data_IF_731750643159
#
_entry.id   IF_731750643159
#
_cell.length_a   1.000
_cell.length_b   1.000
_cell.length_c   1.000
_cell.angle_alpha   90.00
_cell.angle_beta   90.00
_cell.angle_gamma   90.00
#
_symmetry.space_group_name_H-M   'P 1'
#
loop_
_entity.id
_entity.type
_entity.pdbx_description
1 polymer ?
#
# COMPACT_ATOMS: atom_id res chain seq x y z
N UNK A 1 -59.64 39.60 20.83
CA UNK A 1 -59.57 39.19 20.51
C UNK A 1 -58.06 38.74 19.57
N UNK A 2 -57.42 37.98 20.78
CA UNK A 2 -55.91 37.74 20.44
C UNK A 2 -55.74 36.60 20.67
N UNK A 3 -56.18 35.58 21.12
CA UNK A 3 -55.54 34.34 21.54
C UNK A 3 -55.30 33.26 20.03
N UNK A 4 -56.02 33.36 19.46
CA UNK A 4 -56.19 32.59 18.19
C UNK A 4 -55.72 32.99 17.09
N UNK A 5 -54.55 34.32 16.89
CA UNK A 5 -53.38 34.89 16.12
C UNK A 5 -52.29 34.00 16.68
N UNK A 6 -52.04 33.87 17.87
CA UNK A 6 -50.59 33.59 18.15
C UNK A 6 -50.50 31.80 17.96
N UNK A 7 -51.56 31.21 17.84
CA UNK A 7 -51.81 29.63 17.43
C UNK A 7 -51.66 29.75 16.13
N UNK A 8 -51.71 30.42 15.14
CA UNK A 8 -51.45 29.95 13.71
C UNK A 8 -50.30 30.26 13.40
N UNK A 9 -49.30 31.39 13.41
CA UNK A 9 -48.10 31.56 13.54
C UNK A 9 -46.98 30.29 13.81
N UNK A 10 -47.36 29.14 14.72
CA UNK A 10 -46.81 28.20 15.36
C UNK A 10 -46.81 26.96 13.96
N UNK A 11 -47.71 26.77 13.28
CA UNK A 11 -47.23 25.56 12.12
C UNK A 11 -46.69 25.66 10.97
N UNK A 12 -45.96 26.87 10.43
CA UNK A 12 -45.22 27.09 9.52
C UNK A 12 -44.01 26.76 9.29
N UNK A 13 -43.24 26.42 10.57
CA UNK A 13 -41.66 26.46 10.13
C UNK A 13 -41.35 24.80 10.17
N UNK A 14 -42.45 23.66 11.05
CA UNK A 14 -42.21 22.75 10.46
C UNK A 14 -41.81 22.05 9.75
N UNK A 15 -41.66 22.31 8.18
CA UNK A 15 -41.24 22.02 7.07
C UNK A 15 -39.44 22.21 7.30
N UNK A 16 -39.25 23.20 7.49
CA UNK A 16 -37.67 23.95 8.03
C UNK A 16 -36.43 23.21 8.87
N UNK A 17 -37.39 22.55 9.54
CA UNK A 17 -36.59 21.90 10.73
C UNK A 17 -36.28 20.41 10.51
N UNK A 18 -37.80 19.46 9.68
CA UNK A 18 -37.35 18.12 9.15
C UNK A 18 -36.76 18.10 8.13
N UNK A 19 -36.24 19.26 7.27
CA UNK A 19 -34.77 19.14 6.21
C UNK A 19 -33.77 19.20 7.00
N UNK A 20 -33.58 20.06 7.95
CA UNK A 20 -32.46 20.03 8.74
C UNK A 20 -32.18 18.57 9.20
N UNK A 21 -32.97 18.60 10.09
CA UNK A 21 -32.66 16.61 11.00
C UNK A 21 -32.40 15.68 10.17
N UNK A 22 -33.02 15.94 8.62
CA UNK A 22 -32.86 14.58 7.78
C UNK A 22 -31.48 14.75 7.20
N UNK A 23 -30.71 16.46 6.69
CA UNK A 23 -29.44 16.35 6.97
C UNK A 23 -28.44 16.17 7.63
N UNK A 24 -28.55 16.72 8.89
CA UNK A 24 -27.92 16.12 10.50
C UNK A 24 -27.82 14.52 10.36
N UNK A 25 -28.87 13.76 10.23
CA UNK A 25 -28.86 12.30 10.63
C UNK A 25 -27.99 11.86 9.00
N UNK A 26 -27.85 12.54 8.05
CA UNK A 26 -27.25 12.09 6.91
C UNK A 26 -25.41 12.65 6.91
N UNK A 27 -25.40 13.66 7.68
CA UNK A 27 -24.23 14.02 8.25
C UNK A 27 -23.59 13.02 9.00
N UNK A 28 -24.34 12.41 10.00
CA UNK A 28 -24.18 12.19 11.22
C UNK A 28 -23.27 10.76 10.78
N UNK A 29 -24.45 9.92 9.78
CA UNK A 29 -24.09 8.51 8.99
C UNK A 29 -22.72 8.22 8.34
N UNK A 30 -22.09 9.22 7.85
CA UNK A 30 -21.17 9.49 6.91
C UNK A 30 -20.10 9.93 7.65
N UNK A 31 -19.97 10.92 8.79
CA UNK A 31 -19.00 10.65 9.68
C UNK A 31 -18.51 9.33 10.52
N UNK A 32 -19.26 8.45 11.17
CA UNK A 32 -19.27 7.25 11.20
C UNK A 32 -18.58 6.16 10.31
N UNK A 33 -19.48 6.76 9.35
CA UNK A 33 -18.71 5.66 8.08
C UNK A 33 -17.28 6.11 7.53
N UNK A 34 -16.54 7.03 7.88
CA UNK A 34 -15.57 7.96 7.73
C UNK A 34 -14.31 7.46 8.43
N UNK A 35 -15.26 7.46 9.79
CA UNK A 35 -14.31 6.75 10.95
C UNK A 35 -13.99 5.48 10.74
N UNK A 36 -14.56 4.71 10.74
CA UNK A 36 -14.78 3.51 10.29
C UNK A 36 -13.73 3.11 9.06
N UNK A 37 -13.87 3.38 8.28
CA UNK A 37 -12.77 3.57 7.09
C UNK A 37 -11.50 4.31 7.54
N UNK A 38 -11.06 5.48 7.96
CA UNK A 38 -10.00 5.71 8.46
C UNK A 38 -9.59 4.84 9.52
N UNK A 39 -10.18 4.28 10.66
CA UNK A 39 -9.50 3.40 11.41
C UNK A 39 -8.74 1.86 10.93
N UNK A 40 -10.01 1.62 9.61
CA UNK A 40 -9.45 0.47 8.98
C UNK A 40 -8.07 0.97 7.88
N UNK A 41 -8.20 2.22 7.11
CA UNK A 41 -6.78 2.50 6.92
C UNK A 41 -5.40 2.62 7.74
N UNK A 42 -5.62 3.01 8.98
CA UNK A 42 -4.43 3.19 9.64
C UNK A 42 -4.13 2.08 10.25
N UNK A 43 -4.69 1.09 10.58
CA UNK A 43 -4.23 -0.77 10.77
C UNK A 43 -3.95 -1.37 9.05
N UNK A 44 -4.24 -0.76 8.90
CA UNK A 44 -4.11 -1.48 7.08
C UNK A 44 -2.31 -1.17 6.85
N UNK A 45 -2.25 0.55 7.46
CA UNK A 45 -0.83 1.35 7.66
C UNK A 45 0.11 1.00 8.23
N UNK A 46 -0.12 0.76 9.80
CA UNK A 46 0.65 -0.16 10.51
C UNK A 46 0.96 -1.76 10.66
N UNK A 47 -0.04 -2.20 9.92
CA UNK A 47 0.59 -3.71 8.95
C UNK A 47 1.75 -3.38 7.69
N UNK A 48 1.84 -2.43 7.18
CA UNK A 48 2.73 -1.99 6.23
C UNK A 48 4.23 -1.52 6.50
N UNK A 49 3.73 -0.03 7.47
CA UNK A 49 5.23 0.58 7.88
C UNK A 49 6.46 -0.41 8.69
N UNK A 50 5.84 -1.44 9.45
CA UNK A 50 6.94 -2.21 9.76
C UNK A 50 7.89 -2.92 9.41
N UNK A 51 8.18 -2.99 8.05
CA UNK A 51 9.22 -3.39 6.97
C UNK A 51 9.81 -2.37 7.64
N UNK A 52 10.61 -2.59 8.72
CA UNK A 52 11.85 -1.82 8.86
C UNK A 52 12.88 -2.72 8.11
N UNK A 53 13.15 -2.19 7.37
CA UNK A 53 14.98 -2.47 6.60
C UNK A 53 15.97 -1.65 7.07
N UNK A 54 16.04 -2.56 8.30
CA UNK A 54 17.72 -2.47 9.53
C UNK A 54 18.35 -1.75 8.48
N UNK A 55 18.81 -0.57 8.46
CA UNK A 55 19.93 0.38 7.91
C UNK A 55 20.97 -1.08 8.51
N UNK A 56 21.28 -1.92 7.56
CA UNK A 56 22.72 -2.30 7.47
C UNK A 56 24.12 -1.82 7.72
N UNK A 57 24.33 -2.18 8.44
CA UNK A 57 25.85 -1.28 8.45
C UNK A 57 26.48 -1.27 7.33
N UNK A 58 27.57 -0.12 7.26
CA UNK A 58 28.10 -0.22 5.49
C UNK A 58 29.47 -1.48 5.71
N UNK A 59 28.86 -2.65 5.24
CA UNK A 59 29.42 -3.25 5.54
C UNK A 59 30.19 -3.62 4.08
N UNK A 60 31.23 -3.67 3.12
CA UNK A 60 31.82 -3.65 2.26
C UNK A 60 31.19 -4.71 1.62
N UNK A 61 30.47 -5.61 1.67
CA UNK A 61 29.80 -6.84 1.32
C UNK A 61 29.19 -6.60 -0.05
N UNK A 62 29.99 -7.60 -0.85
CA UNK A 62 29.81 -7.70 -2.18
C UNK A 62 29.24 -9.15 -2.61
N UNK A 63 27.63 -8.74 -3.74
CA UNK A 63 27.28 -10.36 -3.86
C UNK A 63 27.69 -10.23 -5.26
N UNK A 64 28.38 -11.58 -5.77
CA UNK A 64 28.32 -11.47 -7.36
C UNK A 64 27.42 -13.23 -7.77
N UNK A 65 26.54 -12.62 -8.07
CA UNK A 65 25.09 -13.77 -8.39
C UNK A 65 25.71 -13.94 -10.08
N UNK A 66 25.15 -15.19 -10.57
CA UNK A 66 26.03 -16.23 -11.80
C UNK A 66 24.57 -16.64 -12.07
N UNK A 67 24.59 -17.07 -13.48
CA UNK A 67 23.34 -18.03 -13.92
C UNK A 67 23.81 -18.63 -15.64
N UNK A 68 23.70 -19.97 -15.74
CA UNK A 68 24.18 -20.21 -16.90
C UNK A 68 23.23 -20.68 -17.38
N UNK A 69 22.73 -20.52 -18.75
CA UNK A 69 21.69 -20.85 -19.91
C UNK A 69 21.91 -20.99 -20.93
N UNK A 70 22.09 -22.08 -21.85
CA UNK A 70 22.44 -22.60 -22.49
C UNK A 70 23.66 -22.01 -23.68
N UNK A 71 24.36 -22.29 -22.67
CA UNK A 71 26.45 -21.77 -23.07
C UNK A 71 26.53 -20.57 -22.54
N UNK A 72 24.98 -19.67 -22.10
CA UNK A 72 25.56 -18.41 -21.97
C UNK A 72 25.70 -17.99 -20.82
N UNK A 73 26.31 -17.03 -20.00
CA UNK A 73 26.56 -16.88 -19.24
C UNK A 73 26.05 -15.51 -18.29
N UNK A 74 25.24 -14.89 -17.21
CA UNK A 74 24.46 -14.02 -16.98
C UNK A 74 25.41 -13.55 -15.77
N UNK A 75 25.36 -12.48 -15.16
CA UNK A 75 26.42 -11.95 -14.08
C UNK A 75 25.80 -10.49 -13.61
N UNK A 76 25.89 -10.69 -12.23
CA UNK A 76 25.36 -9.43 -11.76
C UNK A 76 26.06 -9.35 -10.60
N UNK A 77 26.38 -7.91 -9.83
CA UNK A 77 27.03 -7.89 -8.62
C UNK A 77 26.28 -6.79 -7.73
N UNK A 78 25.89 -6.73 -6.83
CA UNK A 78 25.40 -5.56 -5.76
C UNK A 78 25.87 -6.00 -4.40
N UNK A 79 25.49 -4.63 -3.45
CA UNK A 79 25.93 -5.22 -2.23
C UNK A 79 24.43 -5.88 -1.73
N UNK A 80 23.34 -5.97 -1.97
CA UNK A 80 22.08 -6.75 -1.94
C UNK A 80 22.09 -7.77 -2.48
N UNK A 81 22.34 -9.11 -2.03
CA UNK A 81 22.17 -10.27 -2.53
C UNK A 81 20.44 -10.14 -3.74
N UNK A 82 19.70 -9.94 -2.99
CA UNK A 82 18.62 -10.23 -3.81
C UNK A 82 18.03 -9.10 -5.18
N UNK A 83 19.31 -7.88 -4.92
CA UNK A 83 19.22 -7.07 -5.93
C UNK A 83 19.88 -7.82 -7.08
N UNK A 84 21.20 -8.39 -6.78
CA UNK A 84 21.74 -8.94 -7.55
C UNK A 84 21.55 -10.34 -8.13
N UNK A 85 20.58 -10.58 -7.56
CA UNK A 85 20.00 -11.84 -7.92
C UNK A 85 18.96 -11.62 -9.37
N UNK A 86 18.33 -10.22 -8.78
CA UNK A 86 17.07 -10.16 -9.75
C UNK A 86 18.03 -9.50 -10.94
N UNK A 87 19.15 -8.90 -10.76
CA UNK A 87 19.72 -8.35 -12.21
C UNK A 87 19.97 -9.27 -13.07
N UNK A 88 20.79 -10.22 -12.49
CA UNK A 88 20.66 -11.85 -13.44
C UNK A 88 19.90 -12.50 -14.11
N UNK A 89 18.71 -12.56 -13.25
CA UNK A 89 17.50 -13.13 -13.64
C UNK A 89 16.95 -12.06 -14.61
N UNK A 90 16.87 -10.61 -15.02
CA UNK A 90 16.54 -9.67 -15.58
C UNK A 90 16.81 -10.22 -16.86
N UNK A 91 18.40 -10.12 -16.72
CA UNK A 91 19.55 -10.39 -17.75
C UNK A 91 19.42 -11.19 -18.56
N UNK A 92 18.79 -12.60 -18.00
CA UNK A 92 18.65 -13.98 -18.58
C UNK A 92 17.68 -13.82 -19.39
N UNK A 93 15.76 -12.93 -18.87
CA UNK A 93 14.82 -13.21 -19.27
C UNK A 93 15.10 -11.82 -20.63
N UNK A 94 16.06 -11.50 -20.64
CA UNK A 94 15.86 -10.55 -22.12
C UNK A 94 16.03 -11.35 -23.49
N UNK A 95 16.46 -12.73 -22.96
CA UNK A 95 16.76 -13.75 -24.52
C UNK A 95 16.52 -14.72 -24.07
N UNK A 96 15.76 -15.27 -22.99
CA UNK A 96 15.31 -16.45 -22.85
C UNK A 96 13.87 -16.32 -22.00
N UNK A 97 13.50 -17.45 -22.32
CA UNK A 97 12.06 -17.48 -21.33
C UNK A 97 12.29 -17.82 -20.10
N UNK A 98 11.29 -17.30 -18.89
CA UNK A 98 11.36 -17.10 -17.95
C UNK A 98 11.22 -18.49 -17.13
N UNK A 99 10.87 -19.79 -17.99
CA UNK A 99 11.13 -21.14 -17.63
C UNK A 99 12.57 -21.42 -17.34
N UNK A 100 13.50 -20.73 -18.04
CA UNK A 100 14.95 -21.02 -18.02
C UNK A 100 15.80 -20.04 -16.82
N UNK A 101 15.00 -19.19 -16.49
CA UNK A 101 15.45 -18.06 -15.56
C UNK A 101 14.89 -18.16 -14.47
N UNK A 102 15.02 -19.06 -13.47
CA UNK A 102 14.38 -19.68 -11.92
C UNK A 102 15.42 -19.04 -10.92
N UNK A 103 15.25 -18.52 -10.24
CA UNK A 103 15.69 -18.14 -9.12
C UNK A 103 16.24 -19.59 -8.53
N UNK A 104 15.95 -20.39 -8.19
CA UNK A 104 16.82 -22.06 -7.66
C UNK A 104 18.00 -21.63 -8.44
N UNK A 105 18.02 -21.26 -9.49
CA UNK A 105 19.47 -21.52 -10.89
C UNK A 105 20.51 -20.80 -10.07
N UNK A 106 20.16 -19.48 -9.71
CA UNK A 106 20.91 -17.93 -9.43
C UNK A 106 22.23 -18.53 -8.38
N UNK A 107 23.23 -18.53 -8.97
CA UNK A 107 24.59 -19.04 -7.50
C UNK A 107 25.17 -17.85 -7.34
N UNK A 108 24.90 -17.58 -5.80
CA UNK A 108 25.63 -16.20 -5.43
C UNK A 108 27.30 -16.54 -4.90
N UNK A 109 27.97 -15.74 -4.93
CA UNK A 109 28.86 -15.64 -3.63
C UNK A 109 29.16 -14.37 -2.79
N UNK A 110 29.30 -14.68 -1.88
CA UNK A 110 29.33 -13.24 -0.74
C UNK A 110 30.91 -12.62 -0.51
N UNK A 111 31.28 -11.46 -0.61
CA UNK A 111 32.71 -11.22 -1.00
C UNK A 111 32.85 -9.98 0.28
N UNK A 112 33.16 -10.07 1.38
CA UNK A 112 33.50 -8.85 2.50
C UNK A 112 35.10 -8.06 2.38
#
# INVERSE_FOLDING_TARGET
MNKTLLLLLAALSAPAFAHSDARLNALEARIDYLEKRIALLEQNQNRHQNIIIEHRSPSNRVYICKLSVFGKDYEASDKNEGLARLAVKKACRKTNDGIFCQEHDIRCKKFD
#
